data_IF_341871056168
#
_entry.id   IF_341871056168
#
_cell.length_a   1.000
_cell.length_b   1.000
_cell.length_c   1.000
_cell.angle_alpha   90.00
_cell.angle_beta   90.00
_cell.angle_gamma   90.00
#
_symmetry.space_group_name_H-M   'P 1'
#
loop_
_entity.id
_entity.type
_entity.pdbx_description
1 polymer ?
#
# COMPACT_ATOMS: atom_id res chain seq x y z
N UNK A 1 8.57 18.93 -16.10
CA UNK A 1 7.58 18.69 -15.13
C UNK A 1 7.75 18.64 -13.52
N UNK A 2 6.67 19.52 -12.79
CA UNK A 2 6.86 19.11 -11.76
C UNK A 2 7.00 18.11 -10.86
N UNK A 3 7.91 18.03 -10.18
CA UNK A 3 8.21 17.18 -9.67
C UNK A 3 7.68 17.17 -7.79
N UNK A 4 6.55 16.34 -8.86
CA UNK A 4 5.22 16.06 -7.47
C UNK A 4 5.93 14.87 -6.61
N UNK A 5 5.99 14.90 -5.19
CA UNK A 5 6.31 13.92 -4.38
C UNK A 5 5.38 12.53 -4.33
N UNK A 6 5.87 12.00 -3.69
CA UNK A 6 5.36 10.58 -3.24
C UNK A 6 5.34 10.61 -1.86
N UNK A 7 4.46 9.80 -1.56
CA UNK A 7 3.98 9.11 0.11
C UNK A 7 3.94 7.63 0.07
N UNK A 8 4.69 7.19 0.84
CA UNK A 8 4.21 5.58 0.79
C UNK A 8 3.57 5.20 2.34
N UNK A 9 2.34 5.17 2.52
CA UNK A 9 1.85 4.82 3.97
C UNK A 9 1.90 3.10 4.34
N UNK A 10 2.34 2.77 5.51
CA UNK A 10 2.76 1.58 6.13
C UNK A 10 1.71 1.46 7.36
N UNK A 11 0.45 0.79 7.12
CA UNK A 11 -0.05 -0.11 8.32
C UNK A 11 0.54 -0.87 9.31
N UNK A 12 0.91 -0.90 10.58
CA UNK A 12 1.10 -2.02 11.36
C UNK A 12 0.70 -2.00 12.96
N UNK A 13 0.47 -3.55 13.31
CA UNK A 13 0.58 -3.49 14.42
C UNK A 13 0.71 -4.70 15.23
N UNK A 14 1.69 -4.61 16.27
CA UNK A 14 2.25 -5.93 16.65
C UNK A 14 3.56 -6.75 15.69
N UNK A 15 3.15 -6.77 14.68
CA UNK A 15 4.32 -7.08 13.53
C UNK A 15 5.95 -6.35 13.47
N UNK A 16 6.86 -5.98 14.46
CA UNK A 16 7.83 -4.97 14.04
C UNK A 16 8.81 -5.75 12.68
N UNK A 17 8.94 -6.90 13.21
CA UNK A 17 10.17 -7.38 11.90
C UNK A 17 9.64 -7.33 10.63
N UNK A 18 8.19 -7.55 10.42
CA UNK A 18 7.51 -7.56 9.16
C UNK A 18 7.84 -5.98 8.89
N UNK A 19 7.41 -5.02 9.46
CA UNK A 19 7.57 -3.98 9.57
C UNK A 19 9.20 -3.37 8.89
N UNK A 20 10.32 -3.84 9.62
CA UNK A 20 11.94 -3.67 8.95
C UNK A 20 11.73 -4.19 7.99
N UNK A 21 11.22 -5.44 7.32
CA UNK A 21 11.57 -6.26 6.15
C UNK A 21 10.94 -5.09 4.78
N UNK A 22 9.87 -4.34 5.42
CA UNK A 22 8.77 -3.17 4.43
C UNK A 22 9.73 -2.33 4.06
N UNK A 23 10.51 -1.58 5.06
CA UNK A 23 11.27 -0.69 5.01
C UNK A 23 12.38 -1.12 4.47
N UNK A 24 12.97 -2.25 4.24
CA UNK A 24 14.09 -2.72 4.06
C UNK A 24 13.52 -2.23 2.07
N UNK A 25 13.13 -2.86 1.95
CA UNK A 25 11.92 -2.86 0.05
C UNK A 25 12.04 -1.81 0.14
N UNK A 26 11.64 -0.13 0.83
CA UNK A 26 11.78 0.67 0.49
C UNK A 26 13.23 1.36 0.54
N UNK A 27 14.22 1.29 1.08
CA UNK A 27 15.42 1.91 1.13
C UNK A 27 15.70 1.53 -0.63
N UNK A 28 15.54 -0.07 -0.59
CA UNK A 28 16.16 -0.07 -2.27
C UNK A 28 15.64 0.85 -3.40
N UNK A 29 14.62 1.67 -3.31
CA UNK A 29 14.07 2.36 -4.11
C UNK A 29 14.66 2.78 -5.27
N UNK A 30 14.61 3.00 -6.77
CA UNK A 30 15.73 3.60 -7.48
C UNK A 30 14.98 5.07 -7.60
N UNK A 31 13.66 5.52 -7.15
CA UNK A 31 13.34 6.39 -7.45
C UNK A 31 13.62 7.17 -5.81
N UNK A 32 14.18 7.95 -5.31
CA UNK A 32 14.60 8.37 -4.00
C UNK A 32 13.44 9.71 -3.39
N UNK A 33 12.48 10.75 -3.93
CA UNK A 33 12.22 11.99 -3.95
C UNK A 33 10.71 11.30 -3.49
N UNK A 34 10.62 10.85 -2.17
CA UNK A 34 9.25 9.59 -1.36
C UNK A 34 9.57 9.74 -0.24
N UNK A 35 8.53 10.37 0.84
CA UNK A 35 8.26 10.19 2.12
C UNK A 35 7.57 8.70 2.58
N UNK A 36 7.98 8.75 3.79
CA UNK A 36 7.53 6.83 4.42
C UNK A 36 6.54 7.50 5.47
N UNK A 37 5.16 6.95 5.66
CA UNK A 37 4.77 7.58 6.62
C UNK A 37 4.43 5.61 7.32
N UNK A 38 4.61 5.29 8.49
CA UNK A 38 4.38 4.03 9.13
C UNK A 38 3.08 4.72 10.50
N UNK A 39 2.12 4.18 9.86
CA UNK A 39 1.25 3.95 11.47
C UNK A 39 1.02 2.56 12.01
N UNK A 40 1.07 2.92 13.39
CA UNK A 40 1.10 2.16 14.35
C UNK A 40 0.06 2.11 15.34
N UNK A 41 -1.30 1.01 14.57
CA UNK A 41 -2.10 0.99 14.77
C UNK A 41 -2.21 -0.04 16.57
N UNK A 42 -1.98 0.79 17.69
CA UNK A 42 -1.87 0.30 19.30
C UNK A 42 -1.36 -0.77 19.39
N UNK A 43 0.14 -1.13 19.07
CA UNK A 43 1.00 -2.23 19.16
C UNK A 43 1.46 -1.92 21.31
N UNK A 44 1.51 -3.83 21.50
CA UNK A 44 1.65 -3.03 22.92
C UNK A 44 3.43 -2.28 23.24
N UNK A 45 3.25 -2.27 24.16
CA UNK A 45 4.55 -1.32 24.69
C UNK A 45 5.54 -1.82 24.26
N UNK A 46 6.06 -3.29 24.65
CA UNK A 46 7.17 -3.90 23.98
C UNK A 46 7.54 -3.71 22.56
N UNK A 47 6.33 -4.09 21.52
CA UNK A 47 6.33 -4.33 20.31
C UNK A 47 6.77 -2.75 19.67
N UNK A 48 6.12 -2.00 20.21
CA UNK A 48 6.02 -0.11 20.12
C UNK A 48 7.60 0.01 20.26
N UNK A 49 8.21 -0.44 21.42
CA UNK A 49 9.73 0.48 21.33
C UNK A 49 10.21 -0.50 20.13
N UNK A 50 9.96 -1.78 19.89
CA UNK A 50 11.04 -1.97 18.42
C UNK A 50 10.75 -1.32 17.38
N UNK A 51 9.28 -1.24 17.08
CA UNK A 51 9.25 -0.04 15.77
C UNK A 51 9.88 1.19 16.54
N UNK A 52 9.75 1.62 17.09
CA UNK A 52 10.71 3.28 17.45
C UNK A 52 12.07 2.86 17.00
N UNK A 53 12.90 1.70 17.69
CA UNK A 53 14.62 1.07 17.24
C UNK A 53 14.35 1.10 16.14
N UNK A 54 13.54 0.68 15.13
CA UNK A 54 13.73 0.15 13.28
C UNK A 54 13.76 1.62 12.81
N UNK A 55 12.51 2.36 13.22
CA UNK A 55 12.40 4.10 12.83
C UNK A 55 13.65 4.68 12.65
N UNK A 56 14.17 4.75 14.46
CA UNK A 56 15.98 5.58 14.13
C UNK A 56 16.98 4.82 13.45
N UNK A 57 16.80 3.33 13.07
CA UNK A 57 17.47 2.74 12.31
C UNK A 57 17.77 3.48 10.70
N UNK A 58 16.23 3.42 10.34
CA UNK A 58 16.10 4.07 9.28
C UNK A 58 15.78 5.20 8.81
N UNK A 59 15.67 6.34 9.67
CA UNK A 59 15.72 7.56 9.46
C UNK A 59 16.35 8.35 8.53
N UNK A 60 18.05 8.13 8.60
CA UNK A 60 18.66 9.03 7.87
C UNK A 60 18.49 7.83 6.09
N UNK A 61 17.89 6.39 6.11
CA UNK A 61 17.60 6.33 4.18
C UNK A 61 16.85 6.57 3.65
N UNK A 62 15.61 7.75 4.86
CA UNK A 62 14.60 8.41 3.89
C UNK A 62 14.19 9.71 3.87
N UNK A 63 14.13 10.56 3.17
CA UNK A 63 14.07 12.42 2.66
C UNK A 63 13.06 12.36 3.99
N UNK A 64 12.31 11.68 4.56
CA UNK A 64 11.02 11.83 5.16
C UNK A 64 11.02 10.42 5.82
N UNK A 65 10.71 10.03 7.20
CA UNK A 65 10.19 8.48 7.72
C UNK A 65 9.12 9.62 9.48
N UNK A 66 7.92 9.12 8.36
CA UNK A 66 7.07 9.84 9.92
C UNK A 66 6.81 8.35 10.56
N UNK A 67 6.96 8.36 12.17
CA UNK A 67 6.13 7.33 12.93
C UNK A 67 4.80 8.18 13.32
N UNK A 68 3.77 7.47 13.03
CA UNK A 68 2.21 7.66 13.46
C UNK A 68 1.77 6.74 14.82
N UNK A 69 1.21 7.06 15.79
CA UNK A 69 0.61 5.97 16.61
C UNK A 69 -0.56 6.24 17.19
N UNK A 70 -1.29 5.02 17.34
CA UNK A 70 -2.93 4.62 17.97
C UNK A 70 -2.64 4.03 19.41
N UNK A 71 -3.27 5.05 20.15
CA UNK A 71 -3.12 4.48 22.28
C UNK A 71 -3.68 2.86 22.40
N UNK A 72 -5.12 2.77 20.99
CA UNK A 72 -5.51 1.67 21.56
C UNK A 72 -5.87 1.19 19.71
N UNK A 73 -6.26 -0.28 19.70
CA UNK A 73 -6.12 -0.66 18.28
C UNK A 73 -7.69 0.03 17.99
N UNK A 74 -7.43 0.22 16.63
CA UNK A 74 -8.61 0.81 16.00
C UNK A 74 -9.13 -0.01 14.29
N UNK A 75 -7.80 -0.88 14.09
CA UNK A 75 -8.15 -1.31 12.47
C UNK A 75 -7.16 -0.78 11.43
N UNK A 76 -6.89 -2.06 10.64
CA UNK A 76 -6.04 -1.47 9.13
C UNK A 76 -6.76 -0.51 8.57
N UNK A 77 -7.89 -0.37 8.94
CA UNK A 77 -8.55 0.94 7.97
C UNK A 77 -8.51 1.96 8.45
N UNK A 78 -8.49 2.61 9.50
CA UNK A 78 -8.11 3.38 10.42
C UNK A 78 -6.79 3.99 10.49
N UNK A 79 -5.64 3.05 10.45
CA UNK A 79 -4.41 3.16 10.34
C UNK A 79 -3.96 3.38 9.09
N UNK A 80 -4.11 3.26 7.57
CA UNK A 80 -4.27 3.60 6.84
C UNK A 80 -4.37 4.89 6.61
N UNK A 81 -6.08 4.78 6.79
CA UNK A 81 -6.57 6.54 6.86
C UNK A 81 -6.10 7.94 7.43
N UNK A 82 -5.20 7.51 8.21
CA UNK A 82 -4.19 8.40 9.39
C UNK A 82 -3.07 8.77 8.76
N UNK A 83 -2.77 7.24 8.47
CA UNK A 83 -1.04 7.83 7.36
C UNK A 83 -1.47 8.52 5.96
N UNK A 84 -2.72 8.42 5.17
CA UNK A 84 -3.06 8.93 4.39
C UNK A 84 -2.90 10.51 4.50
N UNK A 85 -4.27 10.63 6.00
CA UNK A 85 -4.61 12.34 6.24
C UNK A 85 -2.65 12.99 6.15
N UNK A 86 -1.85 12.57 7.21
CA UNK A 86 -0.43 12.63 7.16
C UNK A 86 0.46 12.75 6.23
N UNK A 87 0.02 12.57 5.03
CA UNK A 87 1.03 12.48 4.09
C UNK A 87 0.95 14.12 3.48
N UNK A 88 2.25 14.20 3.11
CA UNK A 88 2.93 15.35 2.28
C UNK A 88 2.98 15.16 0.89
N UNK A 89 2.78 13.91 0.19
CA UNK A 89 2.99 13.89 -1.25
C UNK A 89 1.41 13.83 -2.21
N UNK A 90 1.77 14.87 -3.10
CA UNK A 90 1.16 14.52 -4.27
C UNK A 90 0.03 13.46 -4.86
N UNK A 91 1.32 12.24 -5.07
CA UNK A 91 0.89 10.71 -4.74
C UNK A 91 0.65 9.77 -3.81
N UNK A 92 -0.07 9.15 -3.37
CA UNK A 92 -0.02 8.02 -2.32
C UNK A 92 -0.01 6.91 -2.92
N UNK A 93 0.89 5.33 -2.67
CA UNK A 93 0.85 4.58 -2.25
C UNK A 93 0.56 3.63 -0.99
N UNK A 94 0.42 2.53 -1.04
CA UNK A 94 0.34 1.81 0.45
C UNK A 94 1.04 0.51 0.09
N UNK A 95 1.83 -0.09 1.39
CA UNK A 95 2.38 -0.83 1.24
C UNK A 95 2.14 -2.07 2.95
N UNK A 96 1.66 -2.76 2.80
CA UNK A 96 1.60 -3.66 4.06
C UNK A 96 2.97 -4.49 4.61
N UNK A 97 2.65 -4.11 6.42
CA UNK A 97 3.90 -4.56 6.49
C UNK A 97 4.64 -5.75 6.57
N UNK A 98 3.63 -6.72 6.18
CA UNK A 98 3.89 -8.21 5.85
C UNK A 98 4.25 -8.42 4.15
N UNK A 99 4.69 -7.46 3.57
CA UNK A 99 4.90 -7.41 2.08
C UNK A 99 5.77 -6.40 1.92
N UNK A 100 6.23 -6.86 0.53
CA UNK A 100 7.26 -5.67 0.06
C UNK A 100 7.32 -5.50 -1.55
N UNK A 101 8.30 -4.49 -1.52
CA UNK A 101 8.37 -3.53 -2.83
C UNK A 101 9.77 -4.00 -3.45
N UNK A 102 9.41 -4.45 -5.06
CA UNK A 102 10.72 -4.32 -6.00
C UNK A 102 11.02 -2.70 -6.05
N UNK A 103 12.79 -2.97 -6.11
CA UNK A 103 13.19 -1.65 -5.90
C UNK A 103 12.95 -0.89 -7.07
N UNK A 104 12.50 -0.96 -8.49
CA UNK A 104 11.77 -0.30 -9.21
C UNK A 104 10.55 0.58 -9.55
N UNK A 105 9.50 0.34 -7.92
CA UNK A 105 7.83 0.14 -8.04
C UNK A 105 7.63 1.61 -7.85
N UNK A 106 8.22 2.47 -7.53
CA UNK A 106 7.91 3.72 -7.36
C UNK A 106 8.33 4.31 -8.77
N UNK A 107 9.34 4.22 -9.25
CA UNK A 107 10.48 4.75 -10.64
C UNK A 107 9.52 4.29 -12.24
N UNK A 108 8.70 2.68 -11.45
CA UNK A 108 7.84 2.71 -12.70
C UNK A 108 6.58 3.43 -12.91
N UNK A 109 5.78 3.66 -11.80
CA UNK A 109 5.08 4.57 -11.60
C UNK A 109 5.10 6.50 -11.74
N UNK A 110 6.14 6.59 -11.32
CA UNK A 110 6.35 8.19 -11.69
C UNK A 110 6.50 8.50 -13.16
N UNK A 111 7.54 7.62 -13.72
CA UNK A 111 7.71 7.51 -15.14
C UNK A 111 6.89 6.92 -16.05
N UNK A 112 5.92 6.77 -15.32
CA UNK A 112 4.62 6.49 -16.55
C UNK A 112 4.15 7.10 -17.62
N UNK A 113 3.90 7.27 -18.69
CA UNK A 113 3.23 7.73 -19.38
C UNK A 113 1.76 7.41 -19.52
N UNK A 114 0.91 6.67 -18.70
CA UNK A 114 0.20 6.91 -18.35
C UNK A 114 -0.06 7.18 -17.37
N UNK A 115 0.37 7.78 -16.35
CA UNK A 115 0.20 8.91 -15.37
C UNK A 115 -0.37 10.30 -15.64
N UNK A 116 -0.55 10.90 -17.03
CA UNK A 116 -0.76 12.11 -16.81
C UNK A 116 -2.64 11.84 -17.70
N UNK A 117 -2.35 10.72 -18.02
CA UNK A 117 -4.24 10.10 -18.42
C UNK A 117 -5.10 9.74 -17.63
N UNK A 118 -4.56 8.79 -16.71
CA UNK A 118 -5.23 8.01 -15.77
C UNK A 118 -5.16 8.62 -14.69
N UNK A 119 -6.68 8.65 -13.65
CA UNK A 119 -6.40 8.68 -12.19
C UNK A 119 -5.57 8.13 -11.18
N UNK A 120 -5.41 6.40 -11.52
CA UNK A 120 -4.63 6.06 -10.87
C UNK A 120 -3.79 4.69 -11.59
N UNK A 121 -3.13 4.19 -11.00
CA UNK A 121 -2.09 3.31 -11.57
C UNK A 121 -2.57 2.10 -10.56
N UNK A 122 -1.96 1.25 -11.04
CA UNK A 122 -1.78 -0.35 -10.63
C UNK A 122 -0.26 -1.70 -11.01
N UNK A 123 0.22 -1.91 -10.54
CA UNK A 123 1.28 -3.29 -11.40
C UNK A 123 0.57 -4.56 -10.92
N UNK A 124 1.02 -5.73 -11.54
CA UNK A 124 1.04 -7.16 -10.98
C UNK A 124 1.67 -7.15 -10.22
N UNK A 125 1.49 -8.81 -9.16
CA UNK A 125 1.73 -8.77 -7.74
C UNK A 125 3.01 -9.94 -8.29
N UNK A 126 3.92 -10.33 -7.38
CA UNK A 126 4.64 -11.80 -7.14
C UNK A 126 4.07 -12.18 -6.06
N UNK A 127 3.93 -13.19 -6.04
CA UNK A 127 3.66 -13.94 -5.06
C UNK A 127 4.93 -15.01 -4.43
N UNK A 128 4.93 -14.54 -3.28
CA UNK A 128 6.13 -15.16 -2.60
C UNK A 128 5.60 -16.12 -1.20
N UNK A 129 5.96 -17.53 -1.60
CA UNK A 129 5.61 -18.62 -0.68
C UNK A 129 6.72 -19.08 0.16
N UNK A 130 7.59 -18.02 0.46
CA UNK A 130 9.15 -18.84 1.06
C UNK A 130 9.94 -19.66 0.60
N UNK A 131 9.41 -20.18 -0.55
CA UNK A 131 10.49 -20.99 -1.34
C UNK A 131 10.38 -20.34 -3.00
N UNK A 132 8.98 -19.98 -3.51
CA UNK A 132 9.25 -19.25 -5.55
C UNK A 132 8.59 -18.21 -4.79
N UNK A 133 8.94 -17.09 -5.81
CA UNK A 133 7.80 -16.19 -6.53
C UNK A 133 7.28 -16.44 -7.68
N UNK A 134 6.06 -16.19 -7.68
CA UNK A 134 4.99 -16.68 -8.81
C UNK A 134 4.55 -15.28 -9.44
N UNK A 135 4.57 -14.97 -10.39
CA UNK A 135 3.74 -13.77 -11.10
C UNK A 135 2.63 -14.25 -11.08
N UNK A 136 1.47 -13.02 -10.89
CA UNK A 136 0.35 -12.57 -11.16
C UNK A 136 0.05 -12.51 -12.54
N UNK A 137 -0.43 -13.33 -13.32
CA UNK A 137 -0.79 -12.73 -14.79
C UNK A 137 -2.21 -12.13 -15.28
N UNK A 138 -3.17 -11.86 -14.06
CA UNK A 138 -4.34 -11.28 -14.32
C UNK A 138 -4.48 -9.70 -14.82
N UNK A 139 -4.67 -9.43 -15.96
CA UNK A 139 -5.14 -8.21 -16.32
C UNK A 139 -3.79 -7.03 -16.18
N UNK A 140 -3.06 -7.21 -16.57
CA UNK A 140 -1.87 -6.82 -16.87
C UNK A 140 -2.32 -5.62 -17.90
N UNK A 141 -1.34 -4.59 -18.52
CA UNK A 141 -1.52 -3.60 -19.47
C UNK A 141 -2.88 -3.54 -20.18
N UNK A 142 -3.62 -3.16 -19.52
CA UNK A 142 -5.57 -2.58 -19.75
C UNK A 142 -5.22 -1.60 -18.62
N UNK A 143 -6.94 -1.55 -19.33
CA UNK A 143 -7.02 -0.20 -18.50
C UNK A 143 -8.13 -1.02 -17.01
N UNK A 144 -8.29 -0.45 -15.83
CA UNK A 144 -8.88 -1.20 -14.98
C UNK A 144 -10.47 -0.51 -14.88
N UNK A 145 -11.54 -0.75 -15.27
CA UNK A 145 -12.83 0.00 -15.57
C UNK A 145 -13.75 -0.70 -14.32
N UNK A 146 -14.68 0.34 -14.13
CA UNK A 146 -15.50 -0.28 -12.72
C UNK A 146 -16.34 -1.45 -13.35
N UNK A 147 -16.56 -1.43 -14.37
CA UNK A 147 -17.20 -3.03 -15.09
C UNK A 147 -16.49 -4.23 -14.99
N UNK A 148 -15.04 -4.02 -15.45
CA UNK A 148 -14.07 -5.34 -14.72
C UNK A 148 -13.94 -5.19 -13.28
N UNK A 149 -14.15 -4.61 -12.38
CA UNK A 149 -14.08 -4.58 -10.88
C UNK A 149 -15.21 -5.14 -10.16
N UNK A 150 -16.50 -4.87 -10.97
CA UNK A 150 -17.71 -5.41 -10.66
C UNK A 150 -17.48 -7.19 -10.86
N UNK A 151 -16.95 -7.76 -11.50
CA UNK A 151 -16.49 -8.65 -11.47
C UNK A 151 -15.32 -9.45 -10.72
N UNK A 152 -14.12 -8.66 -10.51
CA UNK A 152 -13.78 -9.39 -9.34
C UNK A 152 -12.33 -7.97 -9.58
N UNK A 153 -11.32 -8.05 -8.54
CA UNK A 153 -10.19 -7.25 -8.12
C UNK A 153 -9.18 -7.44 -9.00
N UNK A 154 -9.24 -6.54 -10.09
CA UNK A 154 -8.06 -6.54 -11.53
C UNK A 154 -7.53 -5.29 -11.29
N UNK A 155 -7.18 -4.72 -10.25
CA UNK A 155 -6.13 -3.75 -9.59
C UNK A 155 -5.25 -4.33 -8.90
N UNK A 156 -5.71 -5.12 -7.36
CA UNK A 156 -4.73 -5.57 -6.43
C UNK A 156 -4.89 -5.26 -5.25
N UNK A 157 -3.98 -4.98 -4.46
CA UNK A 157 -3.67 -4.47 -2.75
C UNK A 157 -3.52 -3.20 -3.03
N UNK A 158 -2.86 -2.39 -4.13
CA UNK A 158 -2.89 -1.13 -4.07
C UNK A 158 -2.58 -0.42 -5.40
N UNK A 159 -3.01 1.19 -5.30
CA UNK A 159 -2.90 1.69 -5.96
C UNK A 159 -2.32 2.97 -5.67
N UNK A 160 -1.29 3.55 -7.42
CA UNK A 160 -0.76 5.01 -6.80
C UNK A 160 -1.55 5.75 -7.32
N UNK A 161 -1.93 7.10 -7.01
CA UNK A 161 -3.07 7.68 -6.91
C UNK A 161 -2.92 8.95 -6.47
N UNK A 162 -3.40 10.29 -7.02
CA UNK A 162 -3.38 11.59 -6.65
C UNK A 162 -3.79 11.38 -4.78
N UNK A 163 -3.39 11.76 -3.68
CA UNK A 163 -3.92 12.00 -2.52
C UNK A 163 -5.11 12.19 -2.34
N UNK A 164 -5.56 13.40 -3.10
CA UNK A 164 -7.21 13.93 -3.07
C UNK A 164 -8.41 13.09 -3.46
N UNK A 165 -7.69 12.02 -4.98
CA UNK A 165 -8.96 11.30 -5.11
C UNK A 165 -9.47 10.22 -4.10
N UNK A 166 -8.47 9.63 -3.14
CA UNK A 166 -8.26 9.03 -1.98
C UNK A 166 -9.47 9.35 -0.90
N UNK A 167 -9.08 10.82 -0.62
CA UNK A 167 -9.50 11.81 0.41
C UNK A 167 -11.42 11.85 -0.29
N UNK A 168 -11.38 12.57 -1.39
CA UNK A 168 -12.75 12.87 -2.23
C UNK A 168 -13.79 11.63 -1.90
N UNK A 169 -13.18 10.47 -1.81
CA UNK A 169 -14.46 9.33 -1.93
C UNK A 169 -14.12 8.69 -0.12
N UNK A 170 -13.28 9.39 0.48
CA UNK A 170 -13.66 9.25 2.19
C UNK A 170 -12.68 7.76 2.71
N UNK A 171 -11.79 7.57 1.83
CA UNK A 171 -10.77 6.93 2.46
C UNK A 171 -11.04 5.24 2.75
N UNK A 172 -10.39 4.53 3.35
CA UNK A 172 -10.87 3.40 3.97
C UNK A 172 -11.78 3.72 4.63
N UNK A 173 -12.65 2.16 3.95
CA UNK A 173 -14.07 2.71 5.07
C UNK A 173 -13.58 1.53 6.57
N UNK A 174 -13.50 2.43 7.42
CA UNK A 174 -13.05 1.68 8.88
C UNK A 174 -14.44 0.65 9.53
N UNK A 175 -15.47 0.65 9.08
CA UNK A 175 -16.63 -0.96 9.00
C UNK A 175 -16.65 -2.00 8.13
N UNK A 176 -15.70 -1.44 7.20
CA UNK A 176 -15.49 -2.73 6.41
C UNK A 176 -14.98 -4.08 6.93
N UNK A 177 -15.00 -5.13 7.26
CA UNK A 177 -14.99 -5.95 7.79
C UNK A 177 -13.64 -6.86 7.22
N UNK A 178 -13.31 -7.08 5.78
CA UNK A 178 -12.60 -7.81 4.64
C UNK A 178 -13.03 -7.12 3.43
N UNK A 179 -11.60 -6.91 2.51
CA UNK A 179 -11.64 -6.79 1.19
C UNK A 179 -11.59 -5.15 1.34
N UNK A 180 -11.14 -4.72 2.02
CA UNK A 180 -11.52 -2.84 2.14
C UNK A 180 -10.65 -2.27 1.10
N UNK A 181 -9.45 -2.87 0.45
CA UNK A 181 -8.71 -2.55 -0.72
C UNK A 181 -9.47 -2.69 -1.68
N UNK A 182 -10.46 -3.70 -2.00
CA UNK A 182 -11.49 -3.90 -2.85
C UNK A 182 -12.64 -3.15 -2.91
N UNK A 183 -12.74 -2.88 -1.77
CA UNK A 183 -13.97 -1.86 -1.87
C UNK A 183 -13.63 -0.26 -2.13
N UNK A 184 -12.89 0.14 -1.55
CA UNK A 184 -12.07 1.60 -1.55
C UNK A 184 -11.91 1.52 -3.22
N UNK A 185 -11.12 0.46 -4.36
CA UNK A 185 -11.09 0.78 -5.47
C UNK A 185 -12.39 0.99 -6.50
N UNK A 186 -13.18 0.71 -5.86
CA UNK A 186 -14.66 -0.12 -6.64
C UNK A 186 -15.50 1.55 -6.31
N UNK A 187 -15.15 2.32 -5.11
CA UNK A 187 -15.61 3.52 -5.10
C UNK A 187 -14.60 4.85 -5.40
N UNK A 188 -12.87 4.64 -5.67
CA UNK A 188 -12.52 5.62 -6.43
C UNK A 188 -12.80 4.79 -7.74
N UNK A 189 -12.60 4.24 -8.48
CA UNK A 189 -13.00 4.01 -10.01
C UNK A 189 -14.22 4.30 -10.19
N UNK A 190 -15.09 4.24 -9.41
CA UNK A 190 -16.93 5.38 -9.71
C UNK A 190 -16.83 6.31 -10.03
N UNK A 191 -15.96 7.12 -9.03
CA UNK A 191 -15.60 8.95 -8.22
C UNK A 191 -14.95 9.20 -9.97
N UNK A 192 -13.75 8.96 -9.46
CA UNK A 192 -12.40 9.16 -10.85
C UNK A 192 -12.35 8.75 -12.37
N UNK A 193 -13.08 7.79 -12.66
CA UNK A 193 -13.02 7.26 -13.66
C UNK A 193 -12.03 5.82 -13.83
N UNK A 194 -12.13 5.20 -14.81
CA UNK A 194 -10.68 3.82 -15.01
C UNK A 194 -8.89 3.89 -14.58
N UNK A 195 -8.53 3.60 -13.87
CA UNK A 195 -7.50 3.47 -13.93
C UNK A 195 -6.37 2.03 -15.08
N UNK A 196 -5.13 2.40 -14.82
CA UNK A 196 -4.55 1.98 -15.60
C UNK A 196 -3.64 0.54 -15.06
N UNK A 197 -3.72 -0.64 -15.53
CA UNK A 197 -2.74 -1.75 -14.98
C UNK A 197 -1.30 -1.54 -15.90
N UNK A 198 -0.08 -1.56 -15.22
CA UNK A 198 0.83 -1.66 -15.88
C UNK A 198 1.44 -2.99 -16.03
N UNK A 199 1.86 -3.18 -17.20
CA UNK A 199 2.79 -4.16 -17.33
C UNK A 199 4.03 -4.87 -16.33
N UNK A 200 4.04 -4.83 -15.36
CA UNK A 200 5.16 -4.70 -14.21
C UNK A 200 4.78 -5.56 -13.19
N UNK A 201 5.65 -6.35 -12.86
CA UNK A 201 5.42 -6.67 -11.07
C UNK A 201 6.45 -6.38 -10.29
N UNK A 202 5.56 -5.48 -9.57
CA UNK A 202 6.51 -4.75 -8.78
C UNK A 202 6.14 -4.48 -6.98
N UNK A 203 4.96 -5.27 -6.73
CA UNK A 203 4.27 -5.57 -5.25
C UNK A 203 4.59 -7.29 -4.98
N UNK A 204 5.22 -7.39 -3.95
CA UNK A 204 5.91 -8.98 -3.44
C UNK A 204 4.57 -8.97 -2.41
N UNK A 205 3.97 -10.01 -2.97
CA UNK A 205 3.04 -10.26 -1.72
C UNK A 205 3.59 -11.70 -0.99
N UNK A 206 3.92 -11.58 0.37
CA UNK A 206 4.54 -12.69 1.04
C UNK A 206 3.10 -13.65 1.75
N UNK A 207 3.02 -14.71 1.21
CA UNK A 207 2.05 -15.59 1.27
C UNK A 207 3.20 -16.64 2.45
N UNK A 208 3.85 -16.70 3.05
CA UNK A 208 4.80 -17.78 3.62
C UNK A 208 4.33 -17.72 5.01
N UNK A 209 4.17 -17.04 5.97
CA UNK A 209 3.92 -16.83 7.12
C UNK A 209 2.53 -17.45 7.38
N UNK A 210 2.35 -17.51 8.70
CA UNK A 210 1.55 -18.61 9.50
C UNK A 210 0.42 -17.67 10.21
N UNK A 211 0.91 -16.16 10.17
CA UNK A 211 0.08 -15.23 10.95
C UNK A 211 -1.38 -14.68 10.34
N UNK A 212 -2.29 -14.45 11.44
CA UNK A 212 -3.87 -14.30 10.74
C UNK A 212 -3.93 -13.40 9.64
N UNK A 213 -3.83 -14.06 8.68
CA UNK A 213 -4.35 -12.95 7.24
C UNK A 213 -6.40 -12.58 7.60
N UNK A 214 -5.96 -11.18 6.79
CA UNK A 214 -7.34 -10.72 7.48
C UNK A 214 -8.31 -11.91 6.34
N UNK A 215 -7.94 -12.18 4.94
CA UNK A 215 -8.37 -12.82 4.13
C UNK A 215 -8.93 -14.49 4.70
N UNK A 216 -8.29 -14.81 5.49
CA UNK A 216 -8.28 -16.15 6.02
C UNK A 216 -9.21 -16.19 7.06
N UNK A 217 -9.73 -15.10 8.13
CA UNK A 217 -10.31 -14.78 8.86
C UNK A 217 -11.79 -15.34 8.13
N UNK A 218 -12.30 -15.93 9.59
CA UNK A 218 -14.14 -16.06 9.18
C UNK A 218 -14.87 -14.64 8.74
N UNK A 219 -14.13 -13.29 8.49
CA UNK A 219 -14.90 -11.87 7.74
C UNK A 219 -14.65 -12.06 6.45
N UNK A 220 -13.90 -13.03 5.96
CA UNK A 220 -13.83 -13.03 4.70
C UNK A 220 -14.85 -13.72 3.98
N UNK A 221 -15.62 -14.83 4.75
CA UNK A 221 -16.50 -15.42 4.46
C UNK A 221 -18.16 -14.85 4.51
N UNK A 222 -18.53 -14.05 4.90
CA UNK A 222 -19.60 -12.99 4.94
C UNK A 222 -19.60 -11.66 2.98
#
# INVERSE_FOLDING_TARGET
MSNKSVSVYIPTHNRPLFLERALQSLEKQTYRNFQVIVSDDGSSVDNFKIVQNIIGKYNSSFSDLVLLRSEIPQGACHARNKAIEASDGYYVTGLDDDDEFTSSRLEVFVKSKYLSTYPYLSTGQLVDDGNKRTKSVLYLNKETSLQALLFQNVIGNQVFAEKKHIQEVGGFDENFPAWQDYELWLRLTKHVGSGYKLPYHTYILNISHELNRITNSNKSKM
#
